data_IF_203873020513
#
_entry.id   IF_203873020513
#
_cell.length_a   1.000
_cell.length_b   1.000
_cell.length_c   1.000
_cell.angle_alpha   90.00
_cell.angle_beta   90.00
_cell.angle_gamma   90.00
#
_symmetry.space_group_name_H-M   'P 1'
#
loop_
_entity.id
_entity.type
_entity.pdbx_description
1 polymer ?
#
# COMPACT_ATOMS: atom_id res chain seq x y z
N UNK A 1 -32.70 -0.10 4.09
CA UNK A 1 -31.67 1.28 3.42
C UNK A 1 -30.22 0.62 3.93
N UNK A 2 -29.67 -0.35 2.70
CA UNK A 2 -28.51 -0.63 2.62
C UNK A 2 -27.45 -0.32 1.89
N UNK A 3 -27.92 0.49 0.68
CA UNK A 3 -27.24 1.04 -0.16
C UNK A 3 -26.24 2.24 0.03
N UNK A 4 -26.39 2.74 1.46
CA UNK A 4 -25.34 4.17 1.83
C UNK A 4 -23.77 3.38 2.07
N UNK A 5 -23.63 2.66 3.02
CA UNK A 5 -23.27 1.66 3.79
C UNK A 5 -21.91 1.33 2.65
N UNK A 6 -22.52 0.28 1.69
CA UNK A 6 -21.73 -0.72 0.45
C UNK A 6 -21.04 0.41 -0.66
N UNK A 7 -22.20 1.73 -0.64
CA UNK A 7 -21.03 3.05 -1.60
C UNK A 7 -19.91 3.26 -0.82
N UNK A 8 -19.62 3.69 0.42
CA UNK A 8 -19.06 4.35 1.50
C UNK A 8 -17.36 3.02 1.38
N UNK A 9 -18.17 2.15 1.31
CA UNK A 9 -16.89 0.82 1.25
C UNK A 9 -16.32 0.69 0.13
N UNK A 10 -17.18 0.91 -0.85
CA UNK A 10 -16.39 0.66 -2.56
C UNK A 10 -15.43 2.27 -2.28
N UNK A 11 -16.01 3.63 -2.07
CA UNK A 11 -15.37 4.74 -2.07
C UNK A 11 -13.74 4.44 -1.48
N UNK A 12 -14.04 4.14 -0.37
CA UNK A 12 -12.63 3.85 0.47
C UNK A 12 -11.98 2.88 0.20
N UNK A 13 -12.16 1.87 -0.50
CA UNK A 13 -11.24 0.58 -0.76
C UNK A 13 -10.93 1.62 -2.27
N UNK A 14 -11.49 1.88 -2.72
CA UNK A 14 -10.71 2.85 -4.40
C UNK A 14 -9.72 4.04 -3.34
N UNK A 15 -10.14 4.64 -2.65
CA UNK A 15 -9.07 5.23 -2.25
C UNK A 15 -7.92 4.68 -1.21
N UNK A 16 -8.43 3.35 -0.84
CA UNK A 16 -6.72 2.82 -0.42
C UNK A 16 -5.74 2.24 -1.47
N UNK A 17 -6.64 1.35 -2.52
CA UNK A 17 -5.44 1.00 -4.04
C UNK A 17 -5.07 1.75 -4.37
N UNK A 18 -5.54 3.15 -4.62
CA UNK A 18 -4.90 4.26 -4.89
C UNK A 18 -3.85 4.54 -4.27
N UNK A 19 -3.98 4.60 -2.96
CA UNK A 19 -2.91 5.45 -1.88
C UNK A 19 -1.76 4.40 -2.24
N UNK A 20 -1.86 2.81 -2.31
CA UNK A 20 -0.73 1.84 -2.29
C UNK A 20 0.24 2.03 -3.04
N UNK A 21 -1.24 2.19 -4.33
CA UNK A 21 -0.43 2.20 -5.70
C UNK A 21 0.49 3.50 -5.99
N UNK A 22 0.41 4.66 -5.30
CA UNK A 22 1.03 5.66 -5.44
C UNK A 22 2.47 5.71 -4.91
N UNK A 23 2.87 4.40 -4.16
CA UNK A 23 4.23 4.01 -3.16
C UNK A 23 4.99 3.25 -4.17
N UNK A 24 4.13 2.33 -5.09
CA UNK A 24 4.60 1.70 -6.36
C UNK A 24 4.83 2.45 -7.54
N UNK A 25 5.91 1.89 -8.03
CA UNK A 25 6.30 2.26 -9.68
C UNK A 25 5.53 1.86 -11.00
N UNK A 26 4.36 0.17 -10.32
CA UNK A 26 3.74 -0.20 -10.98
C UNK A 26 2.84 -0.82 -10.31
N UNK A 27 1.64 -0.71 -10.63
CA UNK A 27 0.22 -0.90 -10.19
C UNK A 27 0.30 -2.17 -9.92
N UNK A 28 -0.33 -2.53 -8.07
CA UNK A 28 -0.15 -3.92 -8.01
C UNK A 28 -2.19 -3.80 -8.45
N UNK A 29 -2.06 -5.41 -8.84
CA UNK A 29 -3.23 -5.54 -9.05
C UNK A 29 -4.34 -6.68 -7.84
N UNK A 30 -5.94 -6.65 -7.49
CA UNK A 30 -6.46 -7.05 -7.02
C UNK A 30 -7.48 -7.60 -7.71
N UNK A 31 -8.12 -9.14 -7.04
CA UNK A 31 -9.29 -10.15 -7.32
C UNK A 31 -10.22 -8.53 -6.91
N UNK A 32 -10.80 -8.62 -6.00
CA UNK A 32 -11.70 -7.92 -4.74
C UNK A 32 -11.34 -7.32 -3.75
N UNK A 33 -11.76 -6.16 -3.39
CA UNK A 33 -11.89 -5.45 -1.99
C UNK A 33 -12.74 -5.67 -0.70
N UNK A 34 -12.38 -6.00 0.29
CA UNK A 34 -12.98 -5.85 1.37
C UNK A 34 -12.73 -4.32 2.39
N UNK A 35 -14.21 -3.89 3.60
CA UNK A 35 -13.76 -3.07 4.32
C UNK A 35 -14.09 -3.88 5.48
N UNK A 36 -12.72 -3.77 6.56
CA UNK A 36 -13.11 -4.28 7.91
C UNK A 36 -12.50 -2.91 8.96
N UNK A 37 -14.35 -2.85 9.42
CA UNK A 37 -13.84 -2.04 10.76
C UNK A 37 -13.43 -2.91 11.83
N UNK A 38 -11.92 -3.19 12.34
CA UNK A 38 -11.30 -3.90 13.73
C UNK A 38 -12.38 -3.19 14.85
N UNK A 39 -12.60 -4.07 15.68
CA UNK A 39 -13.30 -3.61 16.71
C UNK A 39 -12.67 -2.61 17.74
N UNK A 40 -11.17 -2.53 17.74
CA UNK A 40 -10.41 -1.88 18.30
C UNK A 40 -10.73 -0.45 17.09
N UNK A 41 -11.26 0.44 17.45
CA UNK A 41 -11.74 1.51 17.59
C UNK A 41 -10.73 2.54 17.94
N UNK A 42 -9.84 3.39 17.29
CA UNK A 42 -9.93 3.72 16.04
C UNK A 42 -9.41 3.60 14.64
N UNK A 43 -8.96 2.85 14.45
CA UNK A 43 -8.34 1.88 13.45
C UNK A 43 -9.35 1.16 12.92
N UNK A 44 -8.66 1.46 11.10
CA UNK A 44 -9.91 0.54 10.12
C UNK A 44 -9.08 -0.38 9.27
N UNK A 45 -9.20 -0.83 8.37
CA UNK A 45 -8.37 -1.79 7.68
C UNK A 45 -8.80 -2.12 6.10
N UNK A 46 -8.38 -2.03 5.03
CA UNK A 46 -8.54 -2.40 3.86
C UNK A 46 -8.16 -3.44 3.60
N UNK A 47 -8.96 -4.51 3.18
CA UNK A 47 -8.36 -6.05 3.16
C UNK A 47 -8.18 -5.98 1.08
N UNK A 48 -7.44 -6.20 0.90
CA UNK A 48 -6.99 -6.93 -0.40
C UNK A 48 -7.25 -8.49 -0.70
N UNK A 49 -8.10 -8.81 -1.50
CA UNK A 49 -8.00 -9.95 -1.88
C UNK A 49 -7.23 -10.72 -3.37
N UNK A 50 -6.12 -11.67 -3.21
CA UNK A 50 -5.40 -11.88 -4.79
C UNK A 50 -4.76 -10.55 -5.02
N UNK A 51 -3.84 -10.72 -4.14
CA UNK A 51 -3.05 -9.28 -4.80
C UNK A 51 -1.95 -9.71 -5.47
N UNK A 52 -1.33 -9.01 -6.73
CA UNK A 52 -0.19 -9.34 -6.99
C UNK A 52 0.45 -8.01 -7.12
N UNK A 53 2.33 -7.99 -6.84
CA UNK A 53 2.70 -6.66 -7.24
C UNK A 53 3.32 -7.59 -8.06
N UNK A 54 4.01 -6.50 -9.16
CA UNK A 54 4.51 -6.88 -10.13
C UNK A 54 6.41 -6.29 -10.06
N UNK A 55 7.27 -6.97 -10.03
CA UNK A 55 8.75 -6.57 -10.25
C UNK A 55 8.86 -5.44 -10.97
N UNK A 56 10.23 -5.01 -10.82
CA UNK A 56 10.70 -3.98 -11.89
C UNK A 56 11.15 -4.70 -13.08
N UNK A 57 11.25 -5.56 -13.04
CA UNK A 57 11.82 -6.97 -14.56
C UNK A 57 10.52 -7.32 -15.68
N UNK A 58 9.11 -6.68 -15.44
CA UNK A 58 8.16 -7.83 -16.03
C UNK A 58 7.58 -8.91 -15.22
N UNK A 59 8.52 -9.34 -14.38
CA UNK A 59 7.94 -10.43 -13.15
C UNK A 59 6.81 -10.37 -12.32
N UNK A 60 6.61 -10.84 -11.05
CA UNK A 60 5.34 -11.19 -9.93
C UNK A 60 6.41 -10.65 -9.24
N UNK A 61 6.58 -9.86 -8.13
CA UNK A 61 7.88 -9.77 -6.70
C UNK A 61 6.88 -10.07 -5.10
N UNK A 62 5.40 -10.05 -5.99
CA UNK A 62 4.80 -10.86 -4.02
C UNK A 62 3.01 -11.23 -5.01
N UNK A 63 3.27 -12.39 -4.58
CA UNK A 63 1.38 -12.39 -4.26
C UNK A 63 1.32 -13.24 -3.41
N UNK A 64 -0.04 -12.53 -3.16
CA UNK A 64 -0.68 -12.98 -1.66
C UNK A 64 -2.37 -12.71 -1.74
N UNK A 65 -2.15 -14.23 -1.00
CA UNK A 65 -3.65 -14.49 -0.81
C UNK A 65 -4.45 -13.10 -0.34
N UNK A 66 -3.83 -12.39 0.75
CA UNK A 66 -4.65 -11.07 1.65
C UNK A 66 -3.38 -10.51 1.87
N UNK A 67 -4.00 -9.43 1.92
CA UNK A 67 -2.94 -8.12 2.30
C UNK A 67 -4.04 -6.87 3.05
N UNK A 68 -3.98 -6.90 4.07
CA UNK A 68 -4.49 -5.43 5.26
C UNK A 68 -3.60 -4.11 4.97
N UNK A 69 -4.53 -3.38 4.49
CA UNK A 69 -4.12 -1.73 4.79
C UNK A 69 -4.55 -1.29 5.70
N UNK A 70 -4.05 -0.69 6.95
CA UNK A 70 -4.34 -0.27 8.09
C UNK A 70 -4.15 0.95 8.02
N UNK A 71 -4.91 1.87 8.53
CA UNK A 71 -5.08 3.61 8.88
C UNK A 71 -5.98 3.69 10.24
N UNK A 72 -6.09 4.94 10.37
CA UNK A 72 -6.80 5.66 11.46
C UNK A 72 -7.57 6.19 10.65
N UNK A 73 -9.25 5.50 11.34
CA UNK A 73 -10.44 6.04 10.92
C UNK A 73 -10.83 7.37 10.14
N UNK A 74 -10.02 8.23 10.85
CA UNK A 74 -10.29 9.59 10.71
C UNK A 74 -9.71 9.73 9.22
N UNK A 75 -8.79 9.04 8.52
CA UNK A 75 -8.16 9.54 7.45
C UNK A 75 -9.09 9.12 6.04
N UNK A 76 -10.52 8.37 6.81
CA UNK A 76 -11.07 8.24 5.12
C UNK A 76 -11.80 10.05 4.80
N UNK A 77 -11.79 10.83 6.05
CA UNK A 77 -12.11 12.22 5.59
C UNK A 77 -11.70 12.86 5.08
N UNK A 78 -10.02 12.63 4.52
CA UNK A 78 -9.22 13.06 3.93
C UNK A 78 -9.75 12.54 2.36
N UNK A 79 -8.76 13.37 1.70
CA UNK A 79 -8.51 13.13 -0.06
C UNK A 79 -7.63 11.67 -0.43
N UNK A 80 -6.82 11.64 0.73
CA UNK A 80 -5.75 10.49 0.74
C UNK A 80 -5.87 9.14 2.16
N UNK A 81 -6.44 8.03 1.88
CA UNK A 81 -5.97 7.44 3.12
C UNK A 81 -4.40 7.60 3.49
N UNK A 82 -3.90 8.02 4.92
CA UNK A 82 -2.72 7.32 5.72
C UNK A 82 -2.37 6.37 6.04
N UNK A 83 -1.87 5.32 5.22
CA UNK A 83 -1.64 4.14 5.05
C UNK A 83 -0.41 3.57 6.62
N UNK A 84 -1.01 3.28 7.73
CA UNK A 84 -0.20 3.08 8.93
C UNK A 84 0.60 1.76 9.26
N UNK A 85 -0.14 0.77 8.53
CA UNK A 85 0.45 -0.46 8.11
C UNK A 85 -0.12 -1.17 6.98
N UNK A 86 1.08 -2.22 6.74
CA UNK A 86 0.43 -3.47 5.60
C UNK A 86 0.77 -4.46 6.52
N UNK A 87 -0.09 -5.81 6.09
CA UNK A 87 -0.20 -6.69 6.88
C UNK A 87 -0.19 -7.90 5.36
N UNK A 88 0.34 -8.81 5.03
CA UNK A 88 0.71 -9.51 4.03
C UNK A 88 0.25 -11.35 4.94
N UNK A 89 -0.71 -11.82 4.19
CA UNK A 89 -0.90 -13.57 4.63
C UNK A 89 -0.72 -14.32 3.78
N UNK A 90 -0.25 -15.65 3.87
CA UNK A 90 -0.51 -16.81 2.97
C UNK A 90 -0.10 -16.08 1.66
N UNK A 91 1.51 -15.32 1.10
CA UNK A 91 2.04 -14.63 0.30
C UNK A 91 3.30 -15.74 -0.47
N UNK A 92 3.63 -15.49 -1.08
CA UNK A 92 4.92 -15.88 -1.82
C UNK A 92 5.97 -14.85 -2.02
N UNK A 93 6.94 -14.26 -2.05
CA UNK A 93 7.80 -13.26 -2.46
C UNK A 93 9.42 -13.94 -3.18
N UNK A 94 9.42 -13.16 -4.16
CA UNK A 94 10.25 -13.54 -5.37
C UNK A 94 11.52 -12.44 -5.41
N UNK A 95 12.49 -12.82 -5.14
CA UNK A 95 13.64 -12.08 -4.64
C UNK A 95 14.34 -12.51 -5.81
N UNK A 96 14.94 -11.33 -6.70
CA UNK A 96 16.10 -12.10 -7.62
C UNK A 96 16.85 -11.00 -7.64
N UNK A 97 18.20 -11.43 -7.73
CA UNK A 97 19.40 -10.05 -7.32
C UNK A 97 20.47 -10.58 -8.66
N UNK A 98 21.09 -9.83 -9.78
CA UNK A 98 21.63 -9.99 -10.61
C UNK A 98 23.21 -9.85 -9.96
N UNK A 99 24.10 -10.48 -11.03
CA UNK A 99 25.59 -10.21 -10.96
C UNK A 99 26.34 -8.91 -10.88
N UNK A 100 25.25 -7.89 -11.02
CA UNK A 100 25.76 -6.18 -11.38
C UNK A 100 25.31 -5.46 -9.74
N UNK A 101 24.55 -6.48 -8.72
CA UNK A 101 23.84 -6.31 -7.69
C UNK A 101 22.43 -5.22 -7.96
N UNK A 102 21.87 -5.45 -9.06
CA UNK A 102 20.71 -4.47 -9.48
C UNK A 102 19.71 -6.53 -8.80
N UNK A 103 18.75 -5.47 -8.53
CA UNK A 103 17.41 -6.35 -7.70
C UNK A 103 16.38 -5.69 -8.10
N UNK A 104 15.07 -6.94 -8.50
CA UNK A 104 13.52 -7.19 -8.93
C UNK A 104 13.06 -6.11 -7.54
N UNK A 105 13.40 -6.09 -6.58
CA UNK A 105 12.48 -5.33 -4.84
C UNK A 105 12.19 -4.35 -5.19
N UNK A 106 13.19 -3.41 -5.82
CA UNK A 106 12.85 -1.45 -6.48
C UNK A 106 11.79 -1.33 -7.05
N UNK A 107 10.70 -2.13 -6.15
CA UNK A 107 9.22 -1.87 -6.65
C UNK A 107 8.55 -0.28 -6.06
N UNK A 108 9.38 0.51 -5.13
CA UNK A 108 8.43 1.70 -4.67
C UNK A 108 9.34 3.23 -4.81
N UNK A 109 8.59 3.94 -5.08
CA UNK A 109 9.43 4.94 -5.06
C UNK A 109 10.25 5.67 -4.30
N UNK A 110 11.89 5.98 -4.65
CA UNK A 110 12.26 6.68 -3.55
C UNK A 110 11.65 7.42 -2.91
N UNK A 111 11.55 7.39 -1.82
CA UNK A 111 11.31 8.80 -1.04
C UNK A 111 12.33 9.68 -0.62
N UNK A 112 12.87 10.49 -1.89
CA UNK A 112 13.80 11.57 -1.65
C UNK A 112 13.42 12.47 -0.56
N UNK A 113 13.66 11.90 0.62
CA UNK A 113 13.62 13.17 1.73
C UNK A 113 15.06 13.88 1.68
N UNK A 114 14.73 15.08 0.88
CA UNK A 114 15.80 16.61 1.09
C UNK A 114 15.62 17.04 2.22
N UNK A 115 15.88 16.68 3.16
CA UNK A 115 16.66 17.46 4.50
C UNK A 115 18.42 18.01 4.15
N UNK A 116 17.79 18.75 3.46
CA UNK A 116 19.10 19.72 3.53
C UNK A 116 19.62 20.22 5.09
N UNK A 117 20.16 19.56 5.26
CA UNK A 117 21.37 20.17 6.78
C UNK A 117 22.04 21.59 6.14
N UNK A 118 20.92 22.49 6.34
CA UNK A 118 22.13 23.58 5.99
C UNK A 118 22.61 24.11 7.62
N UNK A 119 23.74 23.17 7.39
CA UNK A 119 25.06 23.80 8.15
C UNK A 119 25.34 25.19 7.50
N UNK A 120 24.84 26.10 8.99
CA UNK A 120 25.15 27.31 8.87
C UNK A 120 26.75 27.07 9.99
N UNK A 121 27.69 27.35 8.93
CA UNK A 121 29.08 27.92 9.45
C UNK A 121 28.49 29.02 10.16
N UNK A 122 28.34 28.76 11.90
CA UNK A 122 28.68 30.05 12.60
C UNK A 122 30.00 30.90 12.60
N UNK A 123 30.26 32.14 11.54
CA UNK A 123 31.78 32.51 11.93
C UNK A 123 31.26 33.78 12.92
#
# INVERSE_FOLDING_TARGET
MLIVAQIYEDKIGVMAVKSINKLLKAPLTVEYVDLTLIQTFPKASVILNGVSVPDTRGGILLNAKTMYLQFGIMSIFKDEIDIQSVLVSNGSLNVLTDKKGVSNYDVFFRQRNKRILKIRKLS
#
